data_IF_639394108661
#
_entry.id   IF_639394108661
#
_cell.length_a   1.000
_cell.length_b   1.000
_cell.length_c   1.000
_cell.angle_alpha   90.00
_cell.angle_beta   90.00
_cell.angle_gamma   90.00
#
_symmetry.space_group_name_H-M   'P 1'
#
loop_
_entity.id
_entity.type
_entity.pdbx_description
1 polymer ?
#
# COMPACT_ATOMS: atom_id res chain seq x y z
N UNK A 1 -46.55 60.61 7.92
CA UNK A 1 -46.66 60.60 9.47
C UNK A 1 -45.89 59.62 9.60
N UNK A 2 -45.72 59.82 11.17
CA UNK A 2 -45.19 58.73 11.79
C UNK A 2 -43.51 58.17 11.68
N UNK A 3 -42.81 58.46 13.01
CA UNK A 3 -40.88 57.69 12.84
C UNK A 3 -40.89 57.06 13.59
N UNK A 4 -39.36 56.47 13.25
CA UNK A 4 -38.28 56.82 13.93
C UNK A 4 -38.66 55.52 15.45
N UNK A 5 -37.45 54.38 15.34
CA UNK A 5 -36.16 53.85 15.67
C UNK A 5 -36.02 54.29 16.71
N UNK A 6 -35.39 52.85 17.51
CA UNK A 6 -35.11 52.99 18.87
C UNK A 6 -33.47 52.00 18.72
N UNK A 7 -32.60 52.48 19.35
CA UNK A 7 -31.59 52.39 19.53
C UNK A 7 -30.80 53.21 20.89
N UNK A 8 -30.10 52.23 21.64
CA UNK A 8 -28.96 52.83 22.40
C UNK A 8 -28.97 52.97 23.91
N UNK A 9 -27.83 51.97 24.90
CA UNK A 9 -26.86 52.35 25.81
C UNK A 9 -27.17 52.50 26.98
N UNK A 10 -26.44 51.87 28.08
CA UNK A 10 -25.60 52.10 28.99
C UNK A 10 -25.16 51.20 30.09
N UNK A 11 -23.74 51.11 29.84
CA UNK A 11 -22.85 50.21 30.76
C UNK A 11 -22.68 50.61 32.11
N UNK A 12 -22.07 49.57 33.10
CA UNK A 12 -21.10 50.14 34.12
C UNK A 12 -20.83 48.39 35.37
N UNK A 13 -19.04 48.64 34.53
CA UNK A 13 -18.65 47.92 35.32
C UNK A 13 -18.64 47.80 36.72
N UNK A 14 -17.76 46.73 37.54
CA UNK A 14 -17.22 46.61 38.39
C UNK A 14 -16.08 45.04 38.65
N UNK A 15 -15.33 45.28 39.27
CA UNK A 15 -14.22 43.92 38.82
C UNK A 15 -13.47 43.62 40.73
N UNK A 16 -13.53 42.47 40.63
CA UNK A 16 -12.19 42.50 41.69
C UNK A 16 -12.32 40.48 42.27
N UNK A 17 -11.74 39.33 42.70
CA UNK A 17 -10.90 39.10 43.20
C UNK A 17 -10.95 39.23 44.47
N UNK A 18 -10.36 37.99 45.33
CA UNK A 18 -9.58 36.92 45.62
C UNK A 18 -9.20 36.13 46.38
N UNK A 19 -9.42 34.78 46.67
CA UNK A 19 -9.19 33.33 47.42
C UNK A 19 -7.67 34.04 48.36
N UNK A 20 -7.59 33.16 49.56
CA UNK A 20 -7.95 31.61 50.04
C UNK A 20 -7.64 31.10 51.17
N UNK A 21 -7.92 29.92 51.79
CA UNK A 21 -6.92 29.00 52.15
C UNK A 21 -7.65 27.87 53.30
N UNK A 22 -7.14 26.80 52.75
CA UNK A 22 -7.27 25.13 53.86
C UNK A 22 -7.47 24.82 54.74
N UNK A 23 -8.61 23.88 54.66
CA UNK A 23 -8.30 22.38 55.93
C UNK A 23 -8.83 20.90 55.36
N UNK A 24 -7.99 20.13 55.46
CA UNK A 24 -7.93 18.41 55.15
C UNK A 24 -9.08 17.99 56.52
N UNK A 25 -9.75 16.85 57.08
CA UNK A 25 -8.74 15.52 56.24
C UNK A 25 -9.94 14.31 56.37
N UNK A 26 -8.84 13.20 56.20
CA UNK A 26 -9.20 12.11 56.29
C UNK A 26 -9.90 10.41 55.46
N UNK A 27 -9.10 9.33 54.66
CA UNK A 27 -9.07 8.57 54.19
C UNK A 27 -10.40 7.33 54.18
N UNK A 28 -10.35 6.57 53.12
CA UNK A 28 -10.01 4.91 53.43
C UNK A 28 -10.17 4.66 51.84
N UNK A 29 -9.30 3.63 51.75
CA UNK A 29 -8.24 2.37 50.60
C UNK A 29 -9.16 1.79 49.89
N UNK A 30 -9.10 1.28 49.12
CA UNK A 30 -8.88 0.19 47.85
C UNK A 30 -9.46 0.47 46.39
N UNK A 31 -8.85 -0.38 45.74
CA UNK A 31 -7.70 -1.08 44.87
C UNK A 31 -8.29 -1.60 44.11
N UNK A 32 -6.63 -1.98 43.23
CA UNK A 32 -6.57 -2.88 42.17
C UNK A 32 -7.44 -2.79 40.60
N UNK A 33 -6.83 -2.78 39.52
CA UNK A 33 -7.40 -3.00 38.78
C UNK A 33 -6.46 -2.38 37.31
N UNK A 34 -5.45 -3.19 37.21
CA UNK A 34 -4.45 -3.13 35.97
C UNK A 34 -4.91 -3.03 34.39
N UNK A 35 -4.68 -2.50 33.90
CA UNK A 35 -4.31 -2.52 32.44
C UNK A 35 -3.52 -1.79 31.85
N UNK A 36 -2.61 -1.81 31.02
CA UNK A 36 -0.96 -1.13 30.52
C UNK A 36 -1.87 -1.04 29.13
N UNK A 37 -1.22 -0.48 28.07
CA UNK A 37 -0.83 -0.23 27.31
C UNK A 37 0.27 1.02 26.70
N UNK A 38 1.23 1.54 26.89
CA UNK A 38 2.09 2.85 26.61
C UNK A 38 2.80 2.10 25.30
N UNK A 39 2.38 2.31 24.04
CA UNK A 39 3.35 2.41 22.60
C UNK A 39 4.38 3.48 22.85
N UNK A 40 5.50 2.83 23.33
CA UNK A 40 6.99 3.64 23.02
C UNK A 40 7.35 3.94 21.58
N UNK A 41 7.64 4.92 21.56
CA UNK A 41 8.31 5.72 20.69
C UNK A 41 9.78 5.65 20.35
N UNK A 42 10.24 4.70 19.83
CA UNK A 42 12.00 4.71 19.81
C UNK A 42 12.49 5.14 18.22
N UNK A 43 13.37 6.30 18.47
CA UNK A 43 14.48 6.52 17.56
C UNK A 43 15.46 5.24 17.14
N UNK A 44 16.02 5.00 16.12
CA UNK A 44 17.38 4.99 16.16
C UNK A 44 17.95 4.91 15.09
N UNK A 45 19.36 5.28 15.24
CA UNK A 45 20.72 5.97 14.43
C UNK A 45 21.66 4.64 14.38
N UNK A 46 22.08 3.96 13.56
CA UNK A 46 23.37 2.73 13.37
C UNK A 46 23.88 2.05 14.09
N UNK A 47 24.32 1.27 13.30
CA UNK A 47 25.77 0.73 13.08
C UNK A 47 25.91 -0.62 12.14
N UNK A 48 26.53 -0.66 10.87
CA UNK A 48 27.31 -1.65 10.48
C UNK A 48 27.92 -2.66 10.94
N UNK A 49 28.30 -3.92 10.52
CA UNK A 49 29.48 -4.69 10.91
C UNK A 49 29.14 -5.55 10.10
N UNK A 50 30.43 -6.22 9.28
CA UNK A 50 30.60 -7.05 8.83
C UNK A 50 31.35 -8.38 8.27
N UNK A 51 31.39 -9.29 7.39
CA UNK A 51 31.62 -10.53 7.53
C UNK A 51 30.73 -11.86 6.67
N UNK A 52 30.73 -12.14 5.76
CA UNK A 52 32.09 -13.36 5.38
C UNK A 52 32.01 -14.79 5.30
N UNK A 53 31.75 -14.84 3.81
CA UNK A 53 31.87 -16.11 3.43
C UNK A 53 32.05 -17.88 4.11
N UNK A 54 31.40 -18.58 3.84
CA UNK A 54 31.65 -20.14 3.79
C UNK A 54 30.70 -21.39 2.71
N UNK A 55 31.62 -21.69 1.97
CA UNK A 55 31.43 -22.67 0.54
C UNK A 55 31.77 -24.01 1.48
N UNK A 56 30.80 -25.15 0.80
CA UNK A 56 31.24 -26.32 0.21
C UNK A 56 30.06 -26.88 -0.90
N UNK A 57 30.83 -27.53 -1.65
CA UNK A 57 29.89 -29.19 -2.46
C UNK A 57 31.21 -30.36 -2.08
N UNK A 58 30.27 -31.21 -2.27
CA UNK A 58 30.86 -31.71 -2.99
C UNK A 58 29.21 -32.90 -3.78
N UNK A 59 29.67 -33.09 -5.48
CA UNK A 59 29.54 -34.19 -6.28
C UNK A 59 28.02 -35.51 -5.66
N UNK A 60 27.89 -36.12 -6.90
CA UNK A 60 27.99 -37.39 -7.61
C UNK A 60 27.23 -37.42 -8.65
N UNK A 61 27.44 -37.84 -9.82
CA UNK A 61 26.92 -38.22 -10.93
C UNK A 61 26.15 -39.70 -10.97
N UNK A 62 25.31 -39.99 -11.82
CA UNK A 62 25.11 -41.40 -12.71
C UNK A 62 23.73 -41.72 -12.66
N UNK A 63 23.13 -42.09 -14.16
CA UNK A 63 22.43 -41.93 -15.41
C UNK A 63 22.15 -43.75 -15.08
N UNK A 64 19.95 -44.02 -15.06
CA UNK A 64 20.32 -45.36 -16.24
C UNK A 64 18.35 -45.25 -16.04
N UNK A 65 17.72 -45.12 -17.02
CA UNK A 65 17.14 -45.83 -17.90
C UNK A 65 15.78 -46.35 -18.31
N UNK A 66 15.15 -45.82 -19.22
CA UNK A 66 14.05 -46.18 -19.03
C UNK A 66 13.51 -46.59 -20.77
N UNK A 67 13.00 -47.94 -20.62
CA UNK A 67 12.86 -48.55 -22.06
C UNK A 67 11.48 -48.49 -23.04
N UNK A 68 11.75 -47.68 -23.95
CA UNK A 68 10.70 -48.27 -25.19
C UNK A 68 10.80 -48.88 -26.01
N UNK A 69 9.66 -49.94 -26.08
CA UNK A 69 9.34 -50.86 -26.84
C UNK A 69 8.85 -50.34 -28.43
N UNK A 70 9.46 -50.99 -29.35
CA UNK A 70 8.89 -50.66 -30.66
C UNK A 70 7.46 -52.00 -31.20
N UNK A 71 7.05 -50.97 -32.23
CA UNK A 71 6.01 -51.27 -32.98
C UNK A 71 5.89 -50.33 -34.18
N UNK A 72 6.38 -51.21 -35.39
CA UNK A 72 6.32 -51.37 -36.86
C UNK A 72 5.56 -50.89 -37.70
N UNK A 73 6.46 -50.14 -38.98
CA UNK A 73 6.21 -50.60 -40.56
C UNK A 73 4.73 -50.40 -40.74
N UNK A 74 4.64 -49.37 -42.06
CA UNK A 74 4.38 -49.44 -43.21
C UNK A 74 4.26 -48.38 -44.39
N UNK A 75 5.25 -48.24 -45.17
CA UNK A 75 5.64 -47.18 -46.39
C UNK A 75 4.51 -47.12 -47.55
N UNK A 76 4.56 -45.81 -48.04
CA UNK A 76 4.35 -45.71 -49.86
C UNK A 76 3.70 -44.66 -49.91
N UNK A 77 3.72 -43.93 -51.32
CA UNK A 77 4.79 -42.52 -51.69
C UNK A 77 4.37 -41.99 -51.61
N UNK A 78 5.24 -40.70 -52.21
CA UNK A 78 5.41 -39.48 -52.50
C UNK A 78 4.48 -38.94 -53.78
N UNK A 79 3.23 -37.62 -53.35
CA UNK A 79 3.10 -36.30 -54.53
C UNK A 79 3.52 -35.00 -54.07
N UNK A 80 4.07 -34.61 -55.16
CA UNK A 80 4.76 -33.09 -55.24
C UNK A 80 3.90 -32.25 -55.11
N UNK A 81 3.52 -31.53 -54.52
CA UNK A 81 3.07 -30.17 -54.34
C UNK A 81 3.33 -29.36 -53.73
N UNK A 82 3.59 -27.83 -54.49
CA UNK A 82 4.48 -26.76 -53.89
C UNK A 82 4.35 -26.47 -52.70
N UNK A 83 4.16 -26.10 -51.61
CA UNK A 83 4.28 -25.76 -50.72
C UNK A 83 5.39 -24.24 -50.97
N UNK A 84 4.96 -22.94 -51.93
CA UNK A 84 5.05 -22.01 -51.45
C UNK A 84 5.32 -21.36 -50.21
N UNK A 85 6.58 -21.24 -49.59
CA UNK A 85 7.04 -20.75 -48.27
C UNK A 85 6.61 -19.47 -48.07
N UNK A 86 5.16 -19.23 -47.61
CA UNK A 86 4.91 -18.53 -46.56
C UNK A 86 5.12 -18.37 -45.31
N UNK A 87 6.60 -17.88 -45.57
CA UNK A 87 7.07 -16.92 -43.93
C UNK A 87 6.22 -16.35 -43.20
N UNK A 88 5.09 -17.16 -42.66
CA UNK A 88 4.55 -16.05 -41.34
C UNK A 88 5.58 -15.58 -40.54
N UNK A 89 5.83 -14.19 -40.90
CA UNK A 89 5.74 -13.40 -39.64
C UNK A 89 6.05 -14.22 -38.28
N UNK A 90 6.26 -14.98 -38.07
CA UNK A 90 6.22 -15.32 -36.51
C UNK A 90 6.93 -14.27 -35.51
N UNK A 91 5.67 -13.12 -34.80
CA UNK A 91 6.31 -12.49 -34.05
C UNK A 91 7.49 -12.90 -33.04
N UNK A 92 8.93 -12.64 -33.09
CA UNK A 92 9.42 -13.42 -32.09
C UNK A 92 9.81 -12.35 -31.21
N UNK A 93 8.78 -13.13 -29.92
CA UNK A 93 8.66 -13.05 -28.63
C UNK A 93 10.13 -13.70 -28.23
N UNK A 94 10.61 -13.11 -28.14
CA UNK A 94 12.16 -13.45 -27.79
C UNK A 94 12.14 -14.54 -26.94
N UNK A 95 13.07 -15.72 -26.30
CA UNK A 95 12.96 -15.99 -25.34
C UNK A 95 13.43 -15.42 -24.14
N UNK A 96 12.58 -15.33 -22.84
CA UNK A 96 12.82 -15.09 -21.49
C UNK A 96 14.54 -15.26 -21.10
N UNK A 97 15.11 -14.14 -21.39
CA UNK A 97 16.71 -14.78 -20.97
C UNK A 97 17.18 -14.19 -19.63
N UNK A 98 16.88 -13.59 -18.75
CA UNK A 98 16.58 -12.91 -17.85
C UNK A 98 15.43 -12.50 -16.86
N UNK A 99 15.97 -13.23 -15.37
CA UNK A 99 14.62 -12.79 -14.49
C UNK A 99 15.64 -11.56 -13.24
N UNK A 100 14.59 -10.41 -13.70
CA UNK A 100 14.70 -9.43 -12.71
C UNK A 100 13.83 -9.72 -11.59
N UNK A 101 14.35 -9.02 -10.18
CA UNK A 101 13.45 -9.24 -9.07
C UNK A 101 13.63 -7.71 -8.32
N UNK A 102 12.50 -7.36 -8.25
CA UNK A 102 12.30 -5.99 -7.94
C UNK A 102 11.73 -6.05 -6.80
N UNK A 103 11.91 -5.64 -5.37
CA UNK A 103 11.28 -4.78 -3.99
C UNK A 103 10.71 -3.99 -4.61
N UNK A 104 9.57 -3.26 -3.93
CA UNK A 104 8.73 -2.22 -3.69
C UNK A 104 8.12 -1.99 -2.98
N UNK A 105 7.37 -1.39 -2.27
CA UNK A 105 6.66 -0.72 -1.37
C UNK A 105 5.34 0.17 -1.82
N UNK A 106 4.32 0.27 -1.06
CA UNK A 106 3.38 1.01 -1.35
C UNK A 106 2.29 1.16 -0.28
N UNK A 107 0.96 2.38 -0.16
CA UNK A 107 -0.01 1.81 0.61
C UNK A 107 -1.74 1.89 0.06
N UNK A 108 -2.57 1.49 1.12
CA UNK A 108 -3.91 2.23 1.24
C UNK A 108 -3.66 3.29 2.13
N UNK A 109 -4.17 4.40 1.63
CA UNK A 109 -4.15 5.28 2.28
C UNK A 109 -5.85 5.90 2.17
N UNK A 110 -6.22 6.23 3.69
CA UNK A 110 -7.55 6.21 3.87
C UNK A 110 -7.84 7.94 4.13
N UNK A 111 -8.74 8.21 4.09
CA UNK A 111 -9.36 9.97 5.09
C UNK A 111 -10.94 9.21 5.56
N UNK A 112 -11.41 10.40 6.36
CA UNK A 112 -12.92 10.59 6.69
C UNK A 112 -13.48 12.05 5.74
N UNK A 113 -14.32 11.41 5.05
CA UNK A 113 -14.58 13.21 4.71
C UNK A 113 -15.40 13.70 5.68
N UNK A 114 -15.74 14.48 4.86
CA UNK A 114 -16.29 15.82 6.10
C UNK A 114 -17.52 15.30 6.71
N UNK A 115 -18.35 14.41 5.84
CA UNK A 115 -19.80 13.50 6.00
C UNK A 115 -19.40 12.41 6.94
N UNK A 116 -17.91 11.91 7.15
CA UNK A 116 -17.52 11.24 8.17
C UNK A 116 -17.32 9.39 7.26
N UNK A 117 -17.39 9.60 5.80
CA UNK A 117 -17.46 8.62 5.04
C UNK A 117 -16.23 8.07 5.21
N UNK A 118 -15.70 6.89 5.22
CA UNK A 118 -14.40 5.94 4.55
C UNK A 118 -14.39 6.35 3.30
N UNK A 119 -13.35 7.03 2.94
CA UNK A 119 -12.65 7.51 1.16
C UNK A 119 -11.20 6.76 1.69
N UNK A 120 -10.95 6.27 0.51
CA UNK A 120 -9.86 5.42 -0.28
C UNK A 120 -8.71 6.11 -1.24
N UNK A 121 -7.74 6.26 -1.16
CA UNK A 121 -7.00 7.22 -2.41
C UNK A 121 -6.34 6.30 -3.32
N UNK A 122 -7.02 6.48 -4.70
CA UNK A 122 -6.40 5.85 -5.73
C UNK A 122 -5.84 6.52 -6.64
N UNK A 123 -4.63 5.38 -7.29
CA UNK A 123 -4.27 6.43 -8.59
C UNK A 123 -4.45 5.50 -9.92
N UNK A 124 -4.40 6.47 -11.23
CA UNK A 124 -4.85 5.53 -12.14
C UNK A 124 -2.93 5.40 -13.08
N UNK A 125 -2.52 4.09 -13.21
CA UNK A 125 -1.94 3.94 -14.16
C UNK A 125 -1.81 4.83 -15.45
N UNK A 126 -0.36 4.71 -16.06
CA UNK A 126 -0.89 5.27 -18.08
C UNK A 126 -1.54 4.38 -18.88
N UNK A 127 -1.92 3.13 -18.21
CA UNK A 127 -2.77 2.46 -18.85
C UNK A 127 -4.14 2.39 -18.12
N UNK A 128 -4.66 3.70 -17.59
CA UNK A 128 -6.05 3.49 -16.68
C UNK A 128 -6.15 2.53 -16.05
N UNK A 129 -5.66 2.01 -15.22
CA UNK A 129 -5.84 1.11 -14.20
C UNK A 129 -5.58 1.74 -13.16
N UNK A 130 -6.79 1.79 -11.84
CA UNK A 130 -6.99 2.29 -10.69
C UNK A 130 -5.94 0.94 -9.71
N UNK A 131 -5.15 1.43 -9.26
CA UNK A 131 -3.69 1.33 -8.06
C UNK A 131 -3.86 1.66 -6.72
N UNK A 132 -2.89 1.27 -5.83
CA UNK A 132 -2.48 2.48 -4.82
C UNK A 132 -0.97 2.80 -5.03
N UNK A 133 -0.75 4.31 -4.81
CA UNK A 133 0.53 4.39 -4.80
C UNK A 133 1.69 3.64 -3.96
N UNK A 134 2.86 3.23 -4.89
CA UNK A 134 3.79 2.37 -4.48
C UNK A 134 5.00 2.84 -5.73
N UNK A 135 6.25 2.29 -5.01
CA UNK A 135 7.12 2.38 -6.08
C UNK A 135 8.62 1.85 -5.58
N UNK A 136 9.45 2.26 -5.94
CA UNK A 136 11.02 1.13 -5.59
C UNK A 136 11.49 1.47 -3.90
N UNK A 137 12.04 -0.04 -3.36
CA UNK A 137 12.72 0.11 -2.21
C UNK A 137 14.22 0.89 -2.38
N UNK A 138 14.42 1.76 -2.11
CA UNK A 138 15.83 2.35 -2.36
C UNK A 138 16.61 1.45 -1.06
N UNK A 139 18.14 1.67 -1.65
CA UNK A 139 19.30 1.16 -0.38
C UNK A 139 19.11 2.25 0.95
N UNK A 140 19.22 1.73 1.92
CA UNK A 140 19.57 2.44 2.90
C UNK A 140 18.22 2.58 4.16
N UNK A 141 16.96 2.53 3.06
CA UNK A 141 14.92 2.38 3.62
C UNK A 141 14.92 1.72 3.87
N UNK A 142 13.93 1.40 4.91
CA UNK A 142 12.87 0.17 5.18
C UNK A 142 11.49 0.36 4.64
N UNK A 143 11.13 -1.03 4.56
CA UNK A 143 9.47 -0.28 2.88
C UNK A 143 8.51 0.24 3.54
N UNK A 144 8.36 0.99 4.60
CA UNK A 144 7.48 1.64 5.09
C UNK A 144 8.34 3.09 4.61
N UNK A 145 9.30 3.55 5.31
CA UNK A 145 9.55 4.83 4.58
C UNK A 145 9.61 4.61 2.88
N UNK A 146 10.36 3.74 2.46
CA UNK A 146 9.58 3.53 1.01
C UNK A 146 8.61 3.97 0.47
N UNK A 147 7.26 3.16 1.07
CA UNK A 147 6.16 3.57 0.91
C UNK A 147 5.90 5.15 1.10
N UNK A 148 6.06 5.44 2.23
CA UNK A 148 5.43 7.15 3.00
C UNK A 148 6.42 7.94 1.29
N UNK A 149 7.62 8.03 0.80
CA UNK A 149 8.61 8.56 -0.04
C UNK A 149 7.31 9.03 -1.21
N UNK A 150 7.07 7.14 -1.86
CA UNK A 150 6.52 7.07 -2.71
C UNK A 150 4.99 7.77 -2.93
N UNK A 151 4.44 7.50 -1.74
CA UNK A 151 3.00 8.15 -1.78
C UNK A 151 3.07 10.11 -1.91
N UNK A 152 4.11 10.21 -1.19
CA UNK A 152 4.35 11.97 -1.25
C UNK A 152 4.81 12.14 -2.32
N UNK A 153 5.78 11.39 -3.54
CA UNK A 153 6.07 11.54 -4.74
C UNK A 153 4.82 11.03 -5.49
N UNK A 154 4.14 10.00 -6.03
CA UNK A 154 3.00 9.60 -6.56
C UNK A 154 1.51 10.36 -6.12
N UNK A 155 1.42 10.98 -4.97
CA UNK A 155 0.08 11.64 -4.79
C UNK A 155 0.07 12.47 -4.15
N UNK A 156 1.37 13.38 -3.66
CA UNK A 156 1.63 14.70 -3.08
C UNK A 156 0.75 14.51 -1.70
N UNK A 157 1.03 13.31 -1.15
CA UNK A 157 0.56 13.30 0.64
C UNK A 157 1.34 13.33 1.54
N UNK A 158 2.01 13.85 1.86
CA UNK A 158 3.39 14.12 2.73
C UNK A 158 2.91 13.70 4.41
N UNK A 159 1.75 14.18 4.70
CA UNK A 159 1.07 14.25 6.23
C UNK A 159 0.55 12.76 6.07
N UNK A 160 1.30 11.62 6.62
CA UNK A 160 0.72 10.27 6.69
C UNK A 160 0.89 9.50 8.22
N UNK A 161 -0.10 8.80 8.77
CA UNK A 161 0.16 8.57 10.12
C UNK A 161 -0.01 7.10 9.83
N UNK A 162 0.96 5.98 10.11
CA UNK A 162 1.08 5.04 9.86
C UNK A 162 0.57 4.09 10.61
N UNK A 163 -0.57 2.80 10.49
CA UNK A 163 -1.56 2.28 10.83
C UNK A 163 -0.93 1.16 11.48
N UNK A 164 -0.40 0.08 10.21
CA UNK A 164 -0.15 -1.00 10.14
C UNK A 164 0.48 -1.80 9.00
N UNK A 165 0.84 -2.58 9.07
CA UNK A 165 1.25 -3.55 7.86
C UNK A 165 -0.09 -4.64 7.28
N UNK A 166 -0.44 -4.34 6.11
CA UNK A 166 -1.23 -4.96 5.78
C UNK A 166 -1.04 -6.45 4.89
N UNK A 167 0.15 -6.58 4.35
CA UNK A 167 0.47 -7.76 3.48
C UNK A 167 1.77 -7.39 2.59
N UNK A 168 1.64 -8.22 1.86
CA UNK A 168 2.91 -8.79 0.91
C UNK A 168 2.18 -9.23 0.14
N UNK A 169 2.40 -8.94 -1.20
CA UNK A 169 1.94 -9.43 -2.93
C UNK A 169 2.99 -9.63 -4.05
N UNK A 170 2.72 -10.20 -4.65
CA UNK A 170 3.64 -10.40 -5.67
C UNK A 170 2.90 -10.61 -7.20
N UNK A 171 3.61 -9.57 -8.08
CA UNK A 171 3.37 -9.87 -9.76
C UNK A 171 4.61 -10.41 -10.47
N UNK A 172 4.05 -11.07 -11.63
CA UNK A 172 5.11 -11.35 -12.12
C UNK A 172 4.38 -10.87 -13.74
N UNK A 173 5.46 -10.13 -14.23
CA UNK A 173 5.09 -9.36 -15.69
C UNK A 173 6.33 -9.60 -16.82
N UNK A 174 6.53 -9.46 -17.95
CA UNK A 174 7.30 -9.92 -18.97
C UNK A 174 7.63 -8.13 -19.32
N UNK A 175 9.11 -7.77 -19.62
CA UNK A 175 9.44 -6.58 -20.36
C UNK A 175 10.29 -6.94 -21.14
N UNK A 176 10.14 -7.07 -23.00
CA UNK A 176 10.83 -7.56 -23.59
C UNK A 176 11.51 -9.00 -23.39
N UNK A 177 12.84 -9.22 -23.24
CA UNK A 177 13.53 -10.41 -22.88
C UNK A 177 13.61 -10.63 -20.95
N UNK A 178 13.33 -9.68 -20.54
CA UNK A 178 13.36 -10.12 -18.91
C UNK A 178 11.55 -10.02 -18.66
N UNK A 179 12.07 -11.23 -17.51
CA UNK A 179 10.64 -11.41 -16.44
C UNK A 179 10.98 -11.03 -15.29
N UNK A 180 10.46 -9.96 -14.71
CA UNK A 180 9.95 -9.30 -13.99
C UNK A 180 9.30 -9.80 -12.64
N UNK A 181 10.00 -10.28 -11.67
CA UNK A 181 9.14 -10.40 -10.41
C UNK A 181 9.31 -9.77 -9.36
N UNK A 182 8.29 -9.06 -8.85
CA UNK A 182 7.40 -7.92 -8.40
C UNK A 182 7.41 -8.20 -7.50
N UNK A 183 7.60 -7.56 -6.09
CA UNK A 183 7.33 -8.00 -4.61
C UNK A 183 7.00 -6.68 -3.96
N UNK A 184 5.61 -6.47 -3.70
CA UNK A 184 4.85 -4.91 -3.06
C UNK A 184 4.62 -5.33 -1.93
N UNK A 185 5.58 -4.94 -0.62
CA UNK A 185 5.02 -4.64 0.47
C UNK A 185 4.17 -3.50 0.80
N UNK A 186 2.96 -3.65 1.08
CA UNK A 186 1.80 -3.03 1.72
C UNK A 186 1.10 -2.85 2.58
N UNK A 187 1.51 -1.32 3.15
CA UNK A 187 0.85 -0.61 4.46
C UNK A 187 -0.40 0.09 4.58
N UNK A 188 -1.20 0.48 5.94
CA UNK A 188 -2.18 1.07 5.73
C UNK A 188 -1.72 2.56 6.34
N UNK A 189 -2.36 3.57 5.76
CA UNK A 189 -1.43 4.78 6.49
C UNK A 189 -3.54 5.89 6.44
N UNK A 190 -3.33 6.23 7.22
CA UNK A 190 -4.32 7.64 7.57
C UNK A 190 -3.94 9.19 7.21
N UNK A 191 -4.08 9.22 6.26
CA UNK A 191 -3.44 10.79 5.95
C UNK A 191 -4.32 12.26 6.27
N UNK A 192 -3.65 12.58 6.94
CA UNK A 192 -3.35 13.98 7.68
C UNK A 192 -3.51 15.26 7.15
N UNK A 193 -3.79 16.35 7.65
CA UNK A 193 -3.68 17.84 7.04
C UNK A 193 -4.63 18.06 6.34
N UNK A 194 -4.18 18.70 5.23
CA UNK A 194 -4.90 19.47 4.21
C UNK A 194 -5.00 18.31 3.53
N UNK A 195 -5.90 17.33 3.15
CA UNK A 195 -6.33 15.92 2.45
C UNK A 195 -6.86 16.23 0.68
N UNK A 196 -6.96 17.53 0.61
CA UNK A 196 -8.08 17.83 -0.53
C UNK A 196 -6.73 18.36 -1.81
N UNK A 197 -5.61 18.89 -1.43
CA UNK A 197 -4.43 19.11 -2.55
C UNK A 197 -3.68 18.12 -2.77
N UNK A 198 -4.24 16.90 -3.16
CA UNK A 198 -3.35 15.70 -3.88
C UNK A 198 -3.30 16.28 -5.65
N UNK A 199 -1.81 15.54 -5.23
CA UNK A 199 -1.33 15.57 -7.08
C UNK A 199 -0.57 14.62 -7.50
N UNK A 200 -1.00 14.18 -8.91
CA UNK A 200 -0.62 13.14 -9.41
C UNK A 200 0.64 13.07 -9.84
N UNK A 201 1.72 12.78 -10.49
CA UNK A 201 2.90 12.37 -11.52
C UNK A 201 2.35 12.76 -12.95
N UNK A 202 3.08 13.04 -13.44
CA UNK A 202 3.07 13.44 -15.17
C UNK A 202 2.78 12.03 -16.10
N UNK A 203 3.29 11.22 -15.29
CA UNK A 203 2.98 9.79 -16.23
C UNK A 203 1.63 9.13 -15.90
N UNK A 204 0.67 9.64 -14.98
CA UNK A 204 0.02 8.79 -14.25
C UNK A 204 -1.76 9.45 -14.80
N UNK A 205 -2.23 8.85 -14.90
CA UNK A 205 -3.67 9.48 -16.01
C UNK A 205 -4.73 9.79 -14.59
N UNK A 206 -4.79 9.33 -13.58
CA UNK A 206 -5.47 10.15 -12.63
C UNK A 206 -5.26 9.95 -11.43
N UNK A 207 -5.89 10.72 -10.22
CA UNK A 207 -5.40 10.68 -8.58
C UNK A 207 -6.65 10.82 -8.12
N UNK A 208 -7.42 10.40 -7.16
CA UNK A 208 -8.94 10.43 -6.93
C UNK A 208 -9.08 9.93 -5.56
N UNK A 209 -9.61 10.66 -4.23
CA UNK A 209 -10.28 9.61 -3.33
C UNK A 209 -11.84 9.31 -3.85
N UNK A 210 -11.89 7.91 -3.70
CA UNK A 210 -13.12 6.66 -3.83
C UNK A 210 -13.82 6.75 -2.28
N UNK A 211 -15.32 6.53 -2.37
CA UNK A 211 -15.79 5.87 -1.57
C UNK A 211 -14.79 4.24 -1.14
N UNK A 212 -15.38 3.48 -0.19
CA UNK A 212 -14.57 2.44 0.51
C UNK A 212 -15.19 1.38 -0.57
N UNK A 213 -16.48 1.36 -1.11
CA UNK A 213 -17.19 0.40 -2.16
C UNK A 213 -16.58 0.84 -3.65
N UNK A 214 -16.99 2.11 -4.04
CA UNK A 214 -16.14 2.49 -5.65
C UNK A 214 -14.45 1.89 -5.46
N UNK A 215 -13.95 2.37 -4.40
CA UNK A 215 -12.34 1.75 -4.24
C UNK A 215 -12.27 0.45 -4.48
N UNK A 216 -12.87 -0.29 -3.51
CA UNK A 216 -12.75 -1.88 -3.86
C UNK A 216 -13.26 -2.71 -5.10
N UNK A 217 -13.78 -1.32 -6.25
CA UNK A 217 -14.79 -2.14 -7.24
C UNK A 217 -13.53 -1.67 -8.25
N UNK A 218 -13.23 -0.38 -8.18
CA UNK A 218 -12.54 0.45 -9.06
C UNK A 218 -10.86 -0.17 -9.76
N UNK A 219 -10.47 -1.02 -8.60
CA UNK A 219 -8.87 -1.02 -7.96
C UNK A 219 -8.92 -2.85 -9.39
N UNK A 220 -7.79 -2.33 -10.07
CA UNK A 220 -7.92 -3.63 -11.18
C UNK A 220 -7.14 -4.68 -10.68
N UNK A 221 -6.18 -4.77 -9.26
CA UNK A 221 -5.76 -6.26 -8.68
C UNK A 221 -6.59 -6.43 -7.48
N UNK A 222 -6.92 -7.56 -7.83
CA UNK A 222 -7.85 -8.44 -6.93
C UNK A 222 -7.46 -8.63 -5.27
N UNK A 223 -6.26 -8.77 -5.60
CA UNK A 223 -5.25 -8.90 -4.15
C UNK A 223 -5.15 -7.50 -3.17
N UNK A 224 -5.00 -6.69 -4.05
CA UNK A 224 -4.92 -5.13 -3.69
C UNK A 224 -6.23 -5.20 -2.63
N UNK A 225 -7.57 -5.44 -3.55
CA UNK A 225 -9.04 -5.18 -3.11
C UNK A 225 -9.26 -6.16 -1.98
N UNK A 226 -8.72 -7.01 -1.83
CA UNK A 226 -8.40 -7.99 -0.23
C UNK A 226 -7.50 -7.30 0.64
N UNK A 227 -6.73 -6.46 0.56
CA UNK A 227 -6.13 -5.53 1.75
C UNK A 227 -6.74 -4.24 1.79
N UNK A 228 -7.81 -3.68 0.75
CA UNK A 228 -8.26 -2.80 1.14
C UNK A 228 -9.24 -3.27 2.21
N UNK A 229 -9.99 -4.43 1.92
CA UNK A 229 -11.04 -5.05 2.78
C UNK A 229 -10.24 -5.76 4.19
N UNK A 230 -9.09 -6.21 4.12
CA UNK A 230 -8.27 -6.30 5.54
C UNK A 230 -8.37 -4.71 6.32
N UNK A 231 -7.85 -3.77 5.37
CA UNK A 231 -7.64 -2.26 6.31
C UNK A 231 -8.91 -1.91 6.84
N UNK A 232 -9.98 -1.81 6.01
CA UNK A 232 -11.77 -1.47 6.44
C UNK A 232 -11.93 -2.54 8.22
N UNK A 233 -11.25 -3.74 7.97
CA UNK A 233 -11.73 -4.48 9.35
C UNK A 233 -10.33 -3.87 10.24
N UNK A 234 -9.18 -3.53 10.28
CA UNK A 234 -8.30 -2.99 11.05
C UNK A 234 -9.31 -1.55 11.80
N UNK A 235 -9.56 -1.06 10.84
CA UNK A 235 -10.36 0.11 11.43
C UNK A 235 -11.26 0.21 12.27
N UNK A 236 -12.10 -0.73 12.43
CA UNK A 236 -12.99 -1.43 12.99
C UNK A 236 -12.72 -1.50 14.05
N UNK A 237 -11.21 -2.63 14.06
CA UNK A 237 -11.01 -2.99 15.41
C UNK A 237 -10.05 -2.41 16.30
N UNK A 238 -9.92 -1.22 15.53
CA UNK A 238 -9.16 0.23 16.20
C UNK A 238 -9.98 0.96 17.25
N UNK A 239 -11.41 0.89 16.91
CA UNK A 239 -12.58 2.06 16.91
C UNK A 239 -12.57 2.90 16.20
N UNK A 240 -11.96 2.82 14.56
CA UNK A 240 -12.07 4.33 14.19
C UNK A 240 -12.87 4.31 13.52
N UNK A 241 -13.42 3.44 12.48
CA UNK A 241 -14.82 2.82 12.72
C UNK A 241 -15.93 1.94 13.02
N UNK A 242 -17.45 2.55 12.92
CA UNK A 242 -17.95 1.84 13.13
C UNK A 242 -18.53 0.33 12.14
N UNK A 243 -19.26 -0.92 13.20
CA UNK A 243 -19.46 -2.22 12.08
C UNK A 243 -20.41 -1.92 10.68
N UNK A 244 -21.28 -0.79 11.49
CA UNK A 244 -22.01 -0.77 10.36
C UNK A 244 -22.34 0.40 9.40
N UNK A 245 -20.89 1.04 9.28
CA UNK A 245 -20.57 1.84 8.52
C UNK A 245 -19.90 1.03 7.23
#
# INVERSE_FOLDING_TARGET
MSKASNQNKRLRKRRNKSSPRASEPVSSRRSTGQTRNRCRRAAWLKKRATAEQASAKPAAKVRRDIPLSQTSLASKPLVRGNLQKVITKNGSHSAISEISREATAGGVIYRFSKAGELEILLVADHFDRWTIPKGHIEEGETAQEAAIREIGEEAGVYQLDPICWLGKIHFRYRRENILVLMSTQIYLFKALGDTDQIKKEDWMNGIKWFSYDEAVNAIAYRDIAKLIRLGRRRLVQRGELNEQD
#
